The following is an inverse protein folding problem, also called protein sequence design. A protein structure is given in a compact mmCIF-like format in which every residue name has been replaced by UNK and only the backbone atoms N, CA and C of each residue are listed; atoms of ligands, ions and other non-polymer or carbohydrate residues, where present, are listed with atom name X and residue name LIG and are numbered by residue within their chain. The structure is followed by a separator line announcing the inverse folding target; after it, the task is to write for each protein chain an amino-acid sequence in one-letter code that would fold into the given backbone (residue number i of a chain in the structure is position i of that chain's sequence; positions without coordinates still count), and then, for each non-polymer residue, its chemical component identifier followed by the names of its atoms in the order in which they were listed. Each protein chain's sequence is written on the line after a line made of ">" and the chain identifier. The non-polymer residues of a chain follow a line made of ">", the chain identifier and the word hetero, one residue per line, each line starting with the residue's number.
data_IF_708690717695
#
_entry.id   IF_708690717695
#
_cell.length_a   1.000
_cell.length_b   1.000
_cell.length_c   1.000
_cell.angle_alpha   90.00
_cell.angle_beta   90.00
_cell.angle_gamma   90.00
#
_symmetry.space_group_name_H-M   'P 1'
#
loop_
_entity.id
_entity.type
_entity.pdbx_description
1 polymer ?
#
# COMPACT_ATOMS: atom_id res chain seq x y z
N UNK A 1 -28.12 26.93 4.44
CA UNK A 1 -27.40 25.73 4.15
C UNK A 1 -26.51 25.30 4.94
N UNK A 2 -26.94 24.22 6.06
CA UNK A 2 -25.92 23.78 7.12
C UNK A 2 -25.35 22.49 6.42
N UNK A 3 -23.94 22.78 6.67
CA UNK A 3 -23.36 21.94 6.36
C UNK A 3 -23.16 21.16 7.22
N UNK A 4 -24.26 20.27 6.95
CA UNK A 4 -23.68 18.61 8.34
C UNK A 4 -22.19 18.12 7.48
N UNK A 5 -21.42 17.74 8.59
CA UNK A 5 -19.85 17.60 8.50
C UNK A 5 -20.54 15.89 8.47
N UNK A 6 -20.25 15.51 7.04
CA UNK A 6 -20.57 13.62 7.50
C UNK A 6 -19.45 13.33 8.03
N UNK A 7 -18.91 13.55 9.39
CA UNK A 7 -17.76 13.14 10.04
C UNK A 7 -18.53 11.55 10.50
N UNK A 8 -17.22 11.08 10.35
CA UNK A 8 -18.13 9.45 10.42
C UNK A 8 -18.71 9.54 12.16
N UNK A 9 -19.31 9.58 13.12
CA UNK A 9 -19.29 9.43 14.16
C UNK A 9 -18.40 8.12 14.57
N UNK A 10 -17.95 8.25 15.27
CA UNK A 10 -16.86 6.92 16.29
C UNK A 10 -17.65 5.65 16.78
N UNK A 11 -19.01 5.77 16.40
CA UNK A 11 -19.85 4.75 17.18
C UNK A 11 -20.69 4.13 16.04
N UNK A 12 -20.47 4.65 15.00
CA UNK A 12 -21.26 3.53 13.78
C UNK A 12 -20.34 2.04 13.54
N UNK A 13 -21.15 1.18 13.11
CA UNK A 13 -21.47 0.09 12.96
C UNK A 13 -20.29 0.11 11.34
N UNK A 14 -20.41 -1.00 10.77
CA UNK A 14 -20.15 -1.13 9.32
C UNK A 14 -21.81 -1.35 8.78
N UNK A 15 -22.49 -1.66 9.32
CA UNK A 15 -24.21 -1.90 9.31
C UNK A 15 -24.65 -0.82 9.01
N UNK A 16 -24.54 0.62 9.96
CA UNK A 16 -25.11 1.51 9.48
C UNK A 16 -24.39 2.37 8.49
N UNK A 17 -23.05 2.16 8.58
CA UNK A 17 -22.52 2.79 7.11
C UNK A 17 -22.99 1.94 5.92
N UNK A 18 -23.16 1.12 5.59
CA UNK A 18 -24.20 0.42 4.48
C UNK A 18 -25.07 0.73 4.40
N UNK A 19 -26.02 0.78 5.47
CA UNK A 19 -27.08 1.59 5.19
C UNK A 19 -27.29 3.06 4.64
N UNK A 20 -26.07 4.05 5.21
CA UNK A 20 -25.92 5.24 4.67
C UNK A 20 -25.73 5.20 3.44
N UNK A 21 -24.49 4.56 2.60
CA UNK A 21 -24.25 4.69 1.28
C UNK A 21 -25.33 3.91 0.67
N UNK A 22 -26.25 3.10 1.00
CA UNK A 22 -27.34 2.55 0.06
C UNK A 22 -28.49 3.56 0.18
N UNK A 23 -28.94 4.50 1.05
CA UNK A 23 -29.38 5.75 1.22
C UNK A 23 -29.12 6.84 0.44
N UNK A 24 -28.03 6.93 0.39
CA UNK A 24 -27.34 8.32 -0.44
C UNK A 24 -27.10 8.39 -1.83
N UNK A 25 -27.88 6.83 -2.40
CA UNK A 25 -28.26 6.31 -3.32
C UNK A 25 -29.68 6.24 -3.83
N UNK A 26 -30.60 6.70 -2.97
CA UNK A 26 -31.92 6.42 -2.68
C UNK A 26 -32.75 5.08 -3.34
N UNK A 27 -31.35 4.00 -2.85
CA UNK A 27 -31.99 2.44 -3.40
C UNK A 27 -33.21 1.91 -1.80
N UNK A 28 -33.86 1.35 -2.10
CA UNK A 28 -34.49 0.09 -1.54
C UNK A 28 -33.53 -0.94 -0.83
N UNK A 29 -33.62 -1.50 0.30
CA UNK A 29 -33.05 -2.51 0.75
C UNK A 29 -32.88 -4.13 -0.34
N UNK A 30 -34.20 -3.89 -0.73
CA UNK A 30 -34.62 -5.12 -2.02
C UNK A 30 -34.16 -4.41 -3.24
N UNK A 31 -33.66 -3.78 -3.29
CA UNK A 31 -32.51 -2.96 -4.48
C UNK A 31 -31.16 -3.15 -4.37
N UNK A 32 -30.47 -2.50 -3.18
CA UNK A 32 -29.56 -3.30 -2.99
C UNK A 32 -29.35 -4.80 -2.84
N UNK A 33 -30.04 -5.69 -2.06
CA UNK A 33 -30.31 -7.21 -2.45
C UNK A 33 -29.93 -7.80 -3.92
N UNK A 34 -30.55 -7.27 -5.06
CA UNK A 34 -30.29 -7.52 -6.32
C UNK A 34 -29.50 -7.28 -6.78
N UNK A 35 -28.68 -5.91 -6.64
CA UNK A 35 -27.48 -5.30 -7.19
C UNK A 35 -26.90 -6.14 -6.86
N UNK A 36 -26.31 -6.66 -5.34
CA UNK A 36 -25.17 -7.42 -4.85
C UNK A 36 -25.31 -8.65 -5.13
N UNK A 37 -26.71 -9.34 -5.53
CA UNK A 37 -26.84 -10.90 -5.96
C UNK A 37 -26.79 -11.36 -4.11
N UNK A 38 -27.02 -10.66 -2.85
CA UNK A 38 -27.12 -11.25 -2.09
C UNK A 38 -28.89 -11.22 -1.80
N UNK A 39 -29.35 -11.77 -0.78
CA UNK A 39 -30.65 -11.91 -0.07
C UNK A 39 -30.94 -10.81 0.25
N UNK A 40 -32.50 -10.21 0.82
CA UNK A 40 -33.18 -9.22 0.93
C UNK A 40 -32.98 -9.84 2.82
N UNK A 41 -33.21 -10.85 3.36
CA UNK A 41 -33.18 -11.31 4.89
C UNK A 41 -31.45 -10.94 5.14
N UNK A 42 -30.41 -11.25 4.43
CA UNK A 42 -29.04 -11.05 4.35
C UNK A 42 -28.75 -9.40 4.34
N UNK A 43 -28.96 -8.52 3.68
CA UNK A 43 -28.97 -6.96 3.84
C UNK A 43 -29.48 -6.51 5.37
N UNK A 44 -30.96 -7.08 5.39
CA UNK A 44 -31.46 -6.94 6.31
C UNK A 44 -30.40 -7.10 8.02
N UNK A 45 -29.89 -8.45 7.99
CA UNK A 45 -29.24 -8.56 8.60
C UNK A 45 -28.22 -7.66 8.98
N UNK A 46 -27.30 -7.76 7.80
CA UNK A 46 -25.84 -6.73 8.02
C UNK A 46 -26.39 -5.06 8.28
N UNK A 47 -27.27 -4.87 7.89
CA UNK A 47 -27.61 -3.01 8.17
C UNK A 47 -28.22 -3.31 9.80
N UNK A 48 -28.68 -3.97 10.07
CA UNK A 48 -29.45 -4.21 11.60
C UNK A 48 -27.92 -4.55 12.88
N UNK A 49 -27.05 -4.86 12.08
CA UNK A 49 -25.89 -5.24 12.73
C UNK A 49 -25.89 -7.22 13.24
N UNK A 50 -27.03 -7.80 12.96
CA UNK A 50 -27.65 -8.93 13.44
C UNK A 50 -27.14 -9.57 12.66
N UNK A 51 -26.12 -9.42 11.28
CA UNK A 51 -24.92 -10.68 10.65
C UNK A 51 -23.66 -9.57 10.53
N UNK A 52 -22.63 -10.09 10.92
CA UNK A 52 -21.38 -9.76 11.23
C UNK A 52 -21.03 -9.16 9.40
N UNK A 53 -20.40 -7.97 9.19
CA UNK A 53 -20.08 -7.49 8.11
C UNK A 53 -18.43 -7.53 7.79
N UNK A 54 -18.04 -8.98 8.44
CA UNK A 54 -16.75 -9.12 8.79
C UNK A 54 -15.77 -9.37 7.59
N UNK A 55 -16.42 -9.91 6.40
CA UNK A 55 -16.41 -10.94 5.26
C UNK A 55 -15.35 -9.74 4.35
N UNK A 56 -14.03 -9.99 3.50
CA UNK A 56 -14.11 -8.93 2.94
C UNK A 56 -14.51 -9.36 1.39
N UNK A 57 -14.76 -10.56 1.02
CA UNK A 57 -15.70 -11.02 -0.43
C UNK A 57 -16.94 -10.25 -0.19
N UNK A 58 -17.63 -10.62 0.69
CA UNK A 58 -18.96 -9.54 1.29
C UNK A 58 -19.08 -8.03 0.74
N UNK A 59 -17.87 -7.58 1.44
CA UNK A 59 -17.71 -6.14 1.63
C UNK A 59 -17.46 -5.63 -0.17
N UNK A 60 -16.66 -6.15 -0.47
CA UNK A 60 -16.18 -6.07 -1.81
C UNK A 60 -16.91 -5.77 -2.87
N UNK A 61 -18.33 -7.25 -2.67
CA UNK A 61 -19.78 -7.48 -4.03
C UNK A 61 -20.57 -6.29 -3.38
N UNK A 62 -20.24 -5.34 -2.59
CA UNK A 62 -21.84 -4.39 -1.69
C UNK A 62 -20.88 -2.89 -2.15
N UNK A 63 -19.60 -2.92 -2.04
CA UNK A 63 -18.84 -2.05 -2.53
C UNK A 63 -19.01 -1.70 -4.04
N UNK A 64 -19.01 -2.63 -5.05
CA UNK A 64 -19.06 -3.01 -6.16
C UNK A 64 -20.69 -2.50 -6.36
N UNK A 65 -21.57 -2.81 -5.96
CA UNK A 65 -23.24 -2.57 -6.32
C UNK A 65 -23.08 -0.67 -5.54
N UNK A 66 -22.60 -0.76 -4.85
CA UNK A 66 -22.63 0.93 -4.35
C UNK A 66 -22.25 2.33 -4.99
N UNK A 67 -20.79 1.14 -5.25
CA UNK A 67 -20.03 2.18 -6.60
C UNK A 67 -19.29 2.65 -5.55
N UNK A 68 -18.63 2.28 -4.44
CA UNK A 68 -17.96 2.98 -3.08
C UNK A 68 -16.80 2.54 -2.76
N UNK A 69 -15.38 3.11 -2.56
CA UNK A 69 -14.32 1.94 -1.83
C UNK A 69 -14.78 1.48 -0.40
N UNK A 70 -14.26 0.25 -0.25
CA UNK A 70 -13.94 -0.74 0.57
C UNK A 70 -14.20 0.35 2.27
N UNK A 71 -13.34 1.24 2.46
CA UNK A 71 -13.38 1.83 3.19
C UNK A 71 -14.45 2.69 4.04
N UNK A 72 -15.19 3.30 2.72
CA UNK A 72 -16.70 3.90 3.22
C UNK A 72 -17.33 2.67 4.13
N UNK A 73 -17.85 1.00 3.87
CA UNK A 73 -18.39 0.61 4.77
C UNK A 73 -17.38 0.13 5.80
N UNK A 74 -16.22 0.32 5.86
CA UNK A 74 -14.92 -0.33 7.26
C UNK A 74 -14.75 0.90 8.21
N UNK A 75 -15.75 2.03 8.03
CA UNK A 75 -15.18 3.21 8.56
C UNK A 75 -13.60 3.71 8.80
N UNK A 76 -13.13 3.34 7.84
CA UNK A 76 -11.23 3.79 7.62
C UNK A 76 -11.60 5.66 7.19
N UNK A 77 -10.26 6.04 7.49
CA UNK A 77 -9.36 5.80 8.26
C UNK A 77 -10.18 6.35 9.99
N UNK A 78 -9.09 4.79 10.54
CA UNK A 78 -9.77 5.10 12.22
C UNK A 78 -9.29 6.30 12.76
N UNK A 79 -9.66 7.21 13.84
CA UNK A 79 -9.43 8.11 14.41
C UNK A 79 -8.69 7.27 16.07
N UNK A 80 -7.56 7.85 15.76
CA UNK A 80 -7.14 6.93 17.21
C UNK A 80 -8.07 7.30 18.41
N UNK A 81 -7.91 6.44 19.22
CA UNK A 81 -8.46 6.74 20.45
C UNK A 81 -8.24 7.93 21.84
N UNK A 82 -8.31 8.79 22.56
CA UNK A 82 -7.43 9.59 23.33
C UNK A 82 -6.71 9.24 24.20
N UNK A 83 -6.81 7.80 24.47
CA UNK A 83 -5.45 6.95 25.21
C UNK A 83 -4.57 6.45 24.50
N UNK A 84 -4.46 6.56 23.28
CA UNK A 84 -4.10 5.90 22.19
C UNK A 84 -3.11 7.08 21.52
N UNK A 85 -1.58 7.37 22.50
CA UNK A 85 -0.95 7.87 22.08
C UNK A 85 0.13 7.97 20.75
N UNK A 86 0.13 6.34 20.76
CA UNK A 86 1.25 5.72 19.45
C UNK A 86 0.70 6.02 18.23
N UNK A 87 -1.63 5.85 18.35
CA UNK A 87 -1.44 5.85 17.03
C UNK A 87 -1.84 7.66 16.87
N UNK A 88 -1.59 8.31 17.73
CA UNK A 88 -2.29 9.91 17.60
C UNK A 88 -0.39 10.50 16.87
N UNK A 89 0.25 9.78 17.47
CA UNK A 89 2.32 10.25 17.38
C UNK A 89 2.09 9.56 15.57
N UNK A 90 1.45 7.99 15.30
CA UNK A 90 1.50 8.33 13.89
C UNK A 90 0.75 8.90 12.85
N UNK A 91 -0.21 9.11 13.60
CA UNK A 91 -0.79 9.94 12.43
C UNK A 91 -0.84 11.50 12.34
N UNK A 92 0.19 11.78 13.29
CA UNK A 92 0.39 13.66 13.40
C UNK A 92 1.57 14.09 11.99
N UNK A 93 1.82 13.30 11.38
CA UNK A 93 2.67 13.14 9.98
C UNK A 93 1.66 13.34 8.76
N UNK A 94 0.87 12.83 9.13
CA UNK A 94 0.13 12.40 8.11
C UNK A 94 -0.22 13.19 6.91
N UNK A 95 -0.03 14.33 7.48
CA UNK A 95 -0.54 16.01 6.29
C UNK A 95 0.68 16.39 5.86
N UNK A 96 1.94 16.15 6.73
CA UNK A 96 3.52 16.28 6.48
C UNK A 96 3.67 15.29 4.61
N UNK A 97 3.96 14.60 5.37
CA UNK A 97 3.57 13.33 3.87
C UNK A 97 2.64 13.62 2.67
N UNK A 98 1.49 13.60 3.23
CA UNK A 98 0.91 14.08 1.95
C UNK A 98 1.14 15.27 0.98
N UNK A 99 1.62 16.50 1.83
CA UNK A 99 2.09 17.68 1.37
C UNK A 99 3.79 17.38 0.84
N UNK A 100 4.38 16.52 0.90
CA UNK A 100 5.49 16.01 -0.06
C UNK A 100 5.09 15.15 -1.10
N UNK A 101 4.49 14.55 -0.96
CA UNK A 101 3.65 13.86 -2.43
C UNK A 101 3.11 14.60 -3.27
N UNK A 102 2.48 15.79 -3.22
CA UNK A 102 2.06 16.50 -3.82
C UNK A 102 2.92 17.24 -4.63
N UNK A 103 4.31 17.16 -3.93
CA UNK A 103 4.97 18.16 -4.77
C UNK A 103 5.87 17.66 -5.83
N UNK A 104 5.34 16.41 -6.49
CA UNK A 104 5.99 16.03 -7.21
C UNK A 104 5.37 16.73 -8.60
N UNK A 105 6.76 16.74 -9.62
CA UNK A 105 6.73 17.23 -11.03
C UNK A 105 6.97 19.14 -10.59
N UNK A 106 7.46 19.28 -9.49
CA UNK A 106 7.25 20.48 -8.72
C UNK A 106 9.09 20.83 -8.83
N UNK A 107 10.15 21.56 -8.93
CA UNK A 107 11.30 22.21 -8.69
C UNK A 107 11.45 22.43 -6.79
N UNK A 108 12.39 21.34 -6.61
CA UNK A 108 12.37 21.59 -5.15
C UNK A 108 12.79 23.09 -4.57
N UNK A 109 13.50 23.56 -5.13
CA UNK A 109 13.60 25.11 -4.89
C UNK A 109 14.65 25.18 -3.51
N UNK A 110 15.39 23.80 -3.24
CA UNK A 110 16.32 23.84 -2.34
C UNK A 110 17.15 25.49 -2.07
N UNK A 111 16.98 25.68 -0.48
CA UNK A 111 18.17 27.26 0.00
C UNK A 111 19.22 26.19 -0.53
N UNK A 112 20.93 27.04 -0.24
CA UNK A 112 22.00 26.81 -0.49
C UNK A 112 22.38 25.87 0.59
N UNK A 113 22.14 26.32 1.83
CA UNK A 113 22.17 25.23 2.90
C UNK A 113 21.71 23.50 2.50
N UNK A 114 20.57 23.31 1.81
CA UNK A 114 19.90 22.36 1.89
C UNK A 114 20.97 21.64 0.55
N UNK A 115 21.09 22.49 -0.69
CA UNK A 115 22.00 22.14 -1.46
C UNK A 115 23.12 21.22 -0.95
N UNK A 116 23.96 21.98 -0.35
CA UNK A 116 24.93 21.76 0.34
C UNK A 116 25.32 20.32 1.42
N UNK A 117 24.06 19.94 1.91
CA UNK A 117 23.63 19.21 2.89
C UNK A 117 23.80 17.88 2.23
N UNK A 118 23.37 17.79 0.76
CA UNK A 118 23.23 16.53 0.36
C UNK A 118 24.36 15.67 0.47
N UNK A 119 23.86 14.01 1.14
CA UNK A 119 25.06 13.61 1.09
C UNK A 119 24.62 12.15 1.17
N UNK A 120 24.61 11.55 -0.31
CA UNK A 120 24.09 10.07 -0.74
C UNK A 120 24.98 8.87 -0.07
N UNK A 121 25.78 8.67 0.84
CA UNK A 121 26.06 7.54 1.96
C UNK A 121 24.91 7.87 3.25
N UNK A 122 24.90 9.29 3.75
CA UNK A 122 23.98 9.39 4.77
C UNK A 122 22.27 9.00 4.27
N UNK A 123 21.80 9.62 3.28
CA UNK A 123 20.98 9.39 2.83
C UNK A 123 20.51 7.95 2.67
N UNK A 124 21.59 6.85 1.96
CA UNK A 124 21.05 5.72 1.99
C UNK A 124 21.28 5.31 3.41
N UNK A 125 21.79 5.50 4.58
CA UNK A 125 21.72 4.86 6.00
C UNK A 125 20.64 5.49 6.16
N UNK A 126 20.00 6.31 5.83
CA UNK A 126 18.47 6.94 6.87
C UNK A 126 17.30 6.39 5.75
N UNK A 127 17.44 5.86 4.62
CA UNK A 127 16.29 5.08 3.75
C UNK A 127 16.51 3.91 4.35
N UNK A 128 17.63 3.21 4.74
CA UNK A 128 17.64 2.19 5.01
C UNK A 128 16.98 2.21 6.89
N UNK A 129 16.92 2.98 7.51
CA UNK A 129 16.34 3.17 8.61
C UNK A 129 14.86 2.89 8.35
N UNK A 130 14.55 4.18 7.61
CA UNK A 130 12.96 4.26 7.02
C UNK A 130 12.27 2.82 7.07
N UNK A 131 13.05 1.73 5.93
CA UNK A 131 12.99 0.86 5.76
C UNK A 131 12.67 -0.38 6.53
N UNK A 132 13.76 -0.49 7.72
CA UNK A 132 12.95 -1.13 8.48
C UNK A 132 12.10 -0.62 9.51
N UNK A 133 11.81 0.12 9.92
CA UNK A 133 10.62 1.08 10.64
C UNK A 133 9.33 0.68 9.70
N UNK A 134 9.38 0.64 8.17
CA UNK A 134 8.08 0.06 7.66
C UNK A 134 7.83 -1.34 7.45
N UNK A 135 9.21 -2.27 7.99
CA UNK A 135 9.02 -3.65 8.24
C UNK A 135 8.83 -3.74 9.34
N UNK A 136 8.59 -3.26 10.09
CA UNK A 136 8.46 -3.79 11.71
C UNK A 136 7.23 -2.94 11.94
N UNK A 137 6.83 -1.79 11.39
CA UNK A 137 5.39 -1.61 10.99
C UNK A 137 5.51 -0.36 12.47
N UNK A 138 6.15 0.16 12.61
CA UNK A 138 6.62 1.36 13.68
C UNK A 138 6.27 2.87 13.00
N UNK A 139 5.04 2.98 12.83
CA UNK A 139 4.19 4.37 12.50
C UNK A 139 4.58 5.35 13.01
N UNK A 140 4.46 5.32 14.54
CA UNK A 140 4.94 6.41 15.00
C UNK A 140 6.25 6.95 14.97
N UNK A 141 7.35 5.96 15.31
CA UNK A 141 8.34 6.41 14.40
C UNK A 141 8.79 6.75 12.81
N UNK A 142 8.07 6.17 12.15
CA UNK A 142 7.92 6.75 10.35
C UNK A 142 7.39 7.44 10.39
N UNK A 143 6.43 8.42 11.46
CA UNK A 143 5.72 9.54 10.89
C UNK A 143 7.43 10.52 11.48
N UNK A 144 8.02 10.24 12.47
CA UNK A 144 8.90 11.49 13.18
C UNK A 144 10.26 11.41 11.47
N UNK A 145 10.64 10.60 11.02
CA UNK A 145 11.34 10.40 10.16
C UNK A 145 11.02 10.83 8.39
N UNK A 146 9.88 10.15 8.46
CA UNK A 146 9.45 10.40 6.71
C UNK A 146 9.34 11.88 6.30
N UNK A 147 8.92 12.96 6.84
CA UNK A 147 8.66 14.20 5.93
C UNK A 147 10.00 14.42 6.21
N UNK A 148 10.84 14.72 6.43
CA UNK A 148 12.33 15.11 6.48
C UNK A 148 13.24 14.45 5.23
N UNK A 149 12.82 13.20 5.58
CA UNK A 149 13.33 12.52 4.62
C UNK A 149 13.01 12.14 3.06
N UNK A 150 11.72 12.53 2.86
CA UNK A 150 11.45 12.82 1.72
C UNK A 150 12.13 14.06 0.99
N UNK A 151 11.85 15.44 1.96
CA UNK A 151 12.41 16.34 0.94
C UNK A 151 13.87 16.12 0.76
N UNK A 152 14.66 15.72 1.70
CA UNK A 152 15.80 15.35 1.21
C UNK A 152 16.08 14.85 0.39
N UNK A 153 15.56 13.78 -0.19
CA UNK A 153 15.76 12.73 -1.24
C UNK A 153 15.59 13.39 -2.18
N UNK A 154 14.12 14.36 -2.57
CA UNK A 154 13.31 14.74 -3.33
C UNK A 154 14.79 16.36 -3.57
N UNK A 155 15.27 17.07 -3.02
CA UNK A 155 16.58 18.25 -2.68
C UNK A 155 17.60 16.97 -3.77
N UNK A 156 18.23 16.15 -3.25
CA UNK A 156 18.85 14.95 -3.77
C UNK A 156 18.68 14.80 -5.29
N UNK A 157 17.21 14.14 -5.66
CA UNK A 157 17.02 14.05 -7.26
C UNK A 157 17.01 15.06 -7.87
N UNK A 158 16.93 16.57 -7.71
CA UNK A 158 17.25 17.98 -7.97
C UNK A 158 18.50 18.46 -8.46
N UNK A 159 19.23 18.64 -7.48
CA UNK A 159 20.69 18.61 -7.17
C UNK A 159 21.51 17.44 -7.93
N UNK A 160 21.67 16.25 -7.82
CA UNK A 160 22.60 15.70 -8.42
C UNK A 160 22.94 15.61 -9.34
N UNK A 161 23.66 15.08 -10.69
CA UNK A 161 23.41 15.14 -12.14
C UNK A 161 23.87 13.49 -12.09
N UNK A 162 23.15 12.82 -13.20
CA UNK A 162 23.56 11.76 -14.23
C UNK A 162 23.63 10.19 -13.26
N UNK A 163 24.95 9.78 -12.57
CA UNK A 163 24.89 8.54 -11.58
C UNK A 163 24.13 8.34 -10.56
N UNK A 164 24.76 9.94 -9.76
CA UNK A 164 24.29 10.22 -8.32
C UNK A 164 22.44 10.59 -8.36
N UNK A 165 22.05 10.91 -9.83
CA UNK A 165 21.05 11.57 -9.35
C UNK A 165 19.53 10.45 -10.07
N UNK A 166 20.76 9.11 -10.78
CA UNK A 166 19.43 8.02 -10.86
C UNK A 166 19.96 7.07 -9.55
N UNK A 167 20.79 7.43 -8.67
CA UNK A 167 20.84 6.82 -7.30
C UNK A 167 19.91 7.23 -6.18
N UNK A 168 20.04 8.65 -6.06
CA UNK A 168 18.46 9.23 -5.57
C UNK A 168 17.46 8.76 -6.07
N UNK A 169 17.32 8.93 -7.47
CA UNK A 169 15.71 8.49 -7.77
C UNK A 169 15.73 6.92 -6.98
N UNK A 170 16.90 6.21 -6.68
CA UNK A 170 16.33 4.81 -6.44
C UNK A 170 15.75 4.94 -4.94
N UNK A 171 16.99 5.90 -4.01
CA UNK A 171 16.18 6.20 -2.57
C UNK A 171 15.18 7.04 -2.52
N UNK A 172 14.33 7.82 -3.71
CA UNK A 172 12.98 8.17 -3.72
C UNK A 172 12.14 7.11 -3.59
N UNK A 173 12.35 6.72 -4.79
CA UNK A 173 11.36 5.31 -4.89
C UNK A 173 11.33 4.47 -3.38
N UNK A 174 12.31 4.32 -2.74
CA UNK A 174 12.44 3.23 -1.50
C UNK A 174 11.32 4.15 -0.47
N UNK A 175 11.84 5.32 -0.17
CA UNK A 175 10.78 6.26 0.23
C UNK A 175 9.13 6.68 0.26
N UNK A 176 8.93 6.38 -0.67
CA UNK A 176 8.07 6.31 -1.38
C UNK A 176 7.17 5.39 -1.01
N UNK A 177 8.05 3.97 -0.67
CA UNK A 177 7.18 3.01 -0.67
C UNK A 177 6.78 3.06 0.94
N UNK A 178 7.90 2.91 1.33
CA UNK A 178 7.48 3.48 2.86
C UNK A 178 6.47 4.48 3.38
N UNK A 179 6.47 5.58 2.48
CA UNK A 179 4.91 6.84 2.49
C UNK A 179 3.93 6.07 2.41
N UNK A 180 3.93 5.38 1.23
CA UNK A 180 2.34 4.73 0.70
C UNK A 180 2.05 3.14 1.76
N UNK A 181 3.19 2.16 2.62
CA UNK A 181 2.77 1.54 3.08
C UNK A 181 2.30 2.65 4.79
N UNK A 182 2.86 3.25 4.98
CA UNK A 182 2.73 4.45 6.55
C UNK A 182 1.36 4.47 5.92
N UNK A 183 0.56 5.24 4.87
CA UNK A 183 -0.53 5.68 4.82
C UNK A 183 -1.24 4.79 4.61
N UNK A 184 -0.97 3.94 4.06
CA UNK A 184 -2.16 2.40 3.68
C UNK A 184 -2.36 1.89 5.19
N UNK A 185 -0.94 1.64 5.96
CA UNK A 185 -1.75 1.04 7.44
C UNK A 185 -2.28 1.84 8.48
N UNK A 186 -2.16 3.37 8.20
CA UNK A 186 -3.20 4.23 9.02
C UNK A 186 -4.80 4.43 8.14
N UNK A 187 -5.18 3.63 7.25
CA UNK A 187 -6.45 3.82 6.38
C UNK A 187 -6.26 4.68 5.69
N UNK A 188 -5.37 5.47 4.70
CA UNK A 188 -4.85 6.93 4.61
C UNK A 188 -5.24 6.09 2.86
N UNK A 189 -6.11 5.90 2.40
CA UNK A 189 -6.26 5.22 0.77
C UNK A 189 -6.05 5.89 0.04
N UNK A 190 -6.84 6.81 -0.38
CA UNK A 190 -6.86 7.85 -1.37
C UNK A 190 -4.77 8.10 -1.18
N UNK A 191 -4.56 8.92 0.16
CA UNK A 191 -3.31 9.26 -0.30
C UNK A 191 -2.16 7.83 -0.24
N UNK A 192 -2.51 6.67 0.00
CA UNK A 192 -1.56 5.74 -0.22
C UNK A 192 -1.32 5.16 -1.51
N UNK A 193 -2.70 5.52 -2.60
CA UNK A 193 -2.73 5.46 -3.88
C UNK A 193 -1.80 6.58 -4.88
N UNK A 194 -2.08 8.02 -4.06
CA UNK A 194 -0.70 8.71 -4.30
C UNK A 194 0.23 8.37 -4.03
N UNK A 195 0.71 7.85 -3.12
CA UNK A 195 2.27 7.30 -3.39
C UNK A 195 2.99 5.96 -4.02
N UNK A 196 1.73 5.49 -4.29
CA UNK A 196 1.67 4.39 -5.28
C UNK A 196 2.15 4.90 -6.99
N UNK A 197 1.37 5.85 -7.10
CA UNK A 197 2.20 6.76 -8.49
C UNK A 197 3.05 7.34 -8.37
N UNK A 198 3.51 7.67 -7.08
CA UNK A 198 4.96 7.94 -7.08
C UNK A 198 5.81 6.99 -7.22
N UNK A 199 5.75 5.87 -6.03
CA UNK A 199 6.49 4.44 -6.67
C UNK A 199 6.69 4.27 -8.35
N UNK A 200 5.73 4.21 -8.85
CA UNK A 200 5.80 3.89 -10.35
C UNK A 200 6.49 4.56 -10.88
N UNK A 201 6.23 5.98 -10.97
CA UNK A 201 7.15 6.78 -11.50
C UNK A 201 8.39 7.06 -11.36
N UNK A 202 8.49 7.01 -9.88
CA UNK A 202 10.22 7.19 -9.33
C UNK A 202 11.11 6.29 -9.86
N UNK A 203 10.37 4.72 -9.69
CA UNK A 203 11.46 3.74 -10.40
C UNK A 203 11.52 3.91 -12.07
N UNK A 204 10.59 4.47 -12.82
CA UNK A 204 11.30 4.60 -14.18
C UNK A 204 12.55 5.29 -14.12
N UNK A 205 12.64 6.31 -13.65
CA UNK A 205 13.75 7.42 -13.76
C UNK A 205 14.84 7.24 -12.99
N UNK A 206 14.85 5.49 -11.98
CA UNK A 206 16.31 4.83 -11.95
C UNK A 206 16.56 4.02 -13.23
N UNK A 207 16.07 4.11 -14.42
CA UNK A 207 16.25 3.18 -15.49
C UNK A 207 17.06 1.63 -14.96
N UNK A 208 16.73 1.47 -14.31
CA UNK A 208 16.67 0.04 -13.62
C UNK A 208 15.81 -0.99 -14.16
N UNK A 209 15.61 -2.04 -14.65
CA UNK A 209 14.09 -2.94 -15.34
C UNK A 209 14.33 -4.02 -14.15
N UNK A 210 14.57 -3.85 -13.10
CA UNK A 210 14.14 -4.45 -11.95
C UNK A 210 13.50 -3.84 -10.91
N UNK A 211 13.68 -2.76 -11.43
CA UNK A 211 13.43 -1.66 -9.93
C UNK A 211 12.00 -1.38 -10.81
N UNK A 212 11.85 -0.86 -11.79
CA UNK A 212 10.44 -0.68 -13.01
C UNK A 212 9.96 -2.15 -12.72
N UNK A 213 10.13 -3.05 -12.93
CA UNK A 213 9.09 -4.73 -12.80
C UNK A 213 8.88 -4.39 -10.95
N UNK A 214 9.75 -3.77 -10.11
CA UNK A 214 9.63 -3.94 -8.75
C UNK A 214 8.56 -3.11 -8.14
N UNK A 215 8.16 -2.37 -8.82
CA UNK A 215 7.37 -1.01 -8.39
C UNK A 215 6.08 -1.49 -9.36
N UNK A 216 5.62 -2.37 -9.81
CA UNK A 216 4.42 -2.92 -10.43
C UNK A 216 3.92 -4.02 -9.44
N UNK A 217 4.29 -4.02 -8.27
CA UNK A 217 3.77 -4.99 -6.95
C UNK A 217 2.44 -4.39 -6.17
N UNK A 218 3.38 -2.83 -6.02
CA UNK A 218 2.22 -1.80 -5.84
C UNK A 218 1.15 -1.42 -6.58
N UNK A 219 1.23 -1.27 -7.48
CA UNK A 219 0.18 -1.25 -8.81
C UNK A 219 -0.94 -2.07 -8.37
N UNK A 220 -0.70 -3.58 -9.06
CA UNK A 220 -1.54 -4.79 -8.53
C UNK A 220 -2.20 -4.94 -7.16
N UNK A 221 -1.24 -4.40 -6.22
CA UNK A 221 -1.87 -4.00 -4.82
C UNK A 221 -3.50 -3.68 -4.89
N UNK A 222 -3.59 -2.14 -5.34
CA UNK A 222 -4.44 -1.16 -5.58
C UNK A 222 -5.30 -1.94 -6.02
N UNK A 223 -5.44 -2.70 -7.08
CA UNK A 223 -6.55 -3.33 -7.56
C UNK A 223 -7.13 -4.67 -6.50
N UNK A 224 -6.24 -5.01 -6.29
CA UNK A 224 -6.21 -6.18 -4.94
C UNK A 224 -7.16 -5.93 -4.30
N UNK A 225 -6.98 -4.58 -3.60
CA UNK A 225 -7.16 -4.06 -3.00
C UNK A 225 -8.76 -3.50 -2.43
N UNK A 226 -9.30 -3.48 -3.70
CA UNK A 226 -10.68 -2.98 -4.40
C UNK A 226 -11.50 -4.02 -4.76
N UNK A 227 -10.70 -5.63 -5.07
CA UNK A 227 -11.30 -6.73 -5.81
C UNK A 227 -11.42 -6.53 -7.00
N UNK A 228 -10.52 -5.94 -7.58
CA UNK A 228 -10.27 -6.32 -9.10
C UNK A 228 -9.38 -6.94 -9.47
N UNK A 229 -9.65 -8.71 -9.29
CA UNK A 229 -8.83 -10.01 -9.47
C UNK A 229 -7.86 -9.87 -11.06
N UNK A 230 -8.98 -9.73 -11.78
CA UNK A 230 -8.56 -9.38 -13.32
C UNK A 230 -7.85 -8.90 -13.21
N UNK A 231 -7.84 -7.60 -13.15
CA UNK A 231 -6.54 -6.44 -13.16
C UNK A 231 -5.54 -6.57 -12.58
N UNK A 232 -5.09 -7.04 -11.55
CA UNK A 232 -4.54 -7.60 -10.52
C UNK A 232 -3.39 -8.58 -11.15
N UNK A 233 -4.13 -9.37 -11.81
CA UNK A 233 -3.34 -10.97 -12.22
C UNK A 233 -3.29 -10.22 -13.45
N UNK A 234 -3.59 -9.45 -14.82
CA UNK A 234 -2.63 -8.80 -15.62
C UNK A 234 -1.69 -8.75 -15.24
N UNK A 235 -1.44 -7.24 -14.31
CA UNK A 235 -0.36 -6.98 -14.11
C UNK A 235 0.80 -7.75 -13.29
N UNK A 236 0.51 -8.77 -12.53
CA UNK A 236 0.89 -9.71 -11.68
C UNK A 236 1.85 -10.50 -12.99
N UNK A 237 0.96 -11.32 -13.98
CA UNK A 237 1.42 -11.93 -15.23
C UNK A 237 2.58 -11.24 -16.21
N UNK A 238 1.88 -9.71 -16.43
CA UNK A 238 3.03 -9.10 -17.25
C UNK A 238 4.26 -8.63 -16.52
N UNK A 239 4.02 -8.80 -15.07
CA UNK A 239 5.95 -8.65 -14.25
C UNK A 239 6.49 -10.17 -14.30
N UNK A 240 5.54 -11.10 -14.49
CA UNK A 240 6.14 -12.24 -13.75
C UNK A 240 6.91 -12.63 -15.10
N UNK A 241 6.17 -12.35 -16.97
CA UNK A 241 6.33 -12.31 -18.02
C UNK A 241 7.93 -11.81 -17.86
N UNK A 242 7.74 -10.28 -18.28
CA UNK A 242 8.89 -9.32 -17.83
C UNK A 242 10.40 -9.69 -17.34
N UNK A 243 10.12 -10.35 -16.01
CA UNK A 243 11.09 -11.35 -15.23
C UNK A 243 11.94 -12.49 -15.97
N UNK A 244 10.96 -13.23 -17.29
CA UNK A 244 11.59 -14.40 -17.83
C UNK A 244 12.03 -15.65 -16.75
N UNK A 245 12.99 -15.76 -17.15
CA UNK A 245 13.53 -17.00 -16.44
C UNK A 245 14.82 -16.06 -14.86
N UNK A 246 14.45 -15.91 -13.95
CA UNK A 246 15.33 -15.55 -13.13
C UNK A 246 16.58 -16.13 -12.83
N UNK A 247 18.21 -15.23 -13.29
CA UNK A 247 18.86 -15.87 -13.06
C UNK A 247 20.17 -14.87 -11.85
N UNK A 248 19.66 -14.17 -11.24
CA UNK A 248 20.45 -12.93 -10.09
C UNK A 248 19.12 -13.70 -8.76
N UNK A 249 19.77 -13.39 -7.54
CA UNK A 249 19.30 -13.68 -6.08
C UNK A 249 17.79 -12.92 -5.98
N UNK A 250 18.42 -11.46 -6.78
CA UNK A 250 17.60 -10.02 -6.79
C UNK A 250 16.29 -11.02 -7.71
N UNK A 251 16.46 -10.98 -9.19
CA UNK A 251 15.14 -11.64 -10.06
C UNK A 251 14.73 -13.04 -9.32
N UNK A 252 15.01 -13.76 -8.58
CA UNK A 252 14.37 -14.78 -7.58
C UNK A 252 13.60 -14.50 -6.72
N UNK A 253 14.27 -13.50 -5.65
CA UNK A 253 13.32 -12.85 -4.79
C UNK A 253 12.27 -12.20 -5.18
N UNK A 254 12.16 -11.33 -6.56
CA UNK A 254 11.33 -10.75 -7.34
C UNK A 254 10.13 -11.88 -7.66
N UNK A 255 10.57 -12.58 -8.28
CA UNK A 255 9.69 -13.90 -8.79
C UNK A 255 8.50 -14.39 -7.67
N UNK A 256 9.35 -14.75 -6.66
CA UNK A 256 9.17 -15.20 -5.61
C UNK A 256 8.04 -14.60 -5.03
N UNK A 257 7.99 -13.01 -5.02
CA UNK A 257 7.05 -12.00 -4.42
C UNK A 257 5.91 -11.44 -4.96
N UNK A 258 6.08 -12.03 -6.62
CA UNK A 258 4.93 -12.21 -7.52
C UNK A 258 4.22 -13.37 -7.31
N UNK A 259 4.27 -14.53 -7.16
CA UNK A 259 3.62 -15.40 -7.54
C UNK A 259 2.96 -15.72 -6.07
N UNK A 260 3.86 -14.94 -4.75
CA UNK A 260 3.04 -15.04 -3.70
C UNK A 260 1.50 -13.93 -3.95
N UNK A 261 1.93 -12.54 -4.38
CA UNK A 261 0.68 -11.87 -4.78
C UNK A 261 -0.21 -12.75 -5.69
N UNK A 262 0.35 -13.17 -6.20
CA UNK A 262 -0.86 -13.83 -7.51
C UNK A 262 -1.51 -15.12 -6.69
N UNK A 263 -0.62 -15.73 -5.74
CA UNK A 263 -1.64 -16.56 -4.82
C UNK A 263 -2.66 -15.91 -3.47
N UNK A 264 -2.20 -15.37 -3.45
CA UNK A 264 -3.45 -14.48 -3.08
C UNK A 264 -4.29 -13.55 -3.66
N UNK A 265 -4.58 -13.02 -4.88
CA UNK A 265 -4.93 -12.73 -5.80
C UNK A 265 -5.77 -14.04 -6.07
N UNK A 266 -5.32 -15.02 -6.57
CA UNK A 266 -6.62 -16.76 -6.63
C UNK A 266 -7.28 -16.44 -5.38
N UNK A 267 -6.67 -16.87 -4.40
CA UNK A 267 -7.54 -17.02 -3.72
C UNK A 267 -8.46 -16.21 -2.78
N UNK A 268 -8.44 -14.65 -3.40
CA UNK A 268 -9.32 -13.91 -2.97
C UNK A 268 -11.19 -13.42 -3.98
N UNK A 269 -10.20 -13.95 -5.50
CA UNK A 269 -10.76 -14.15 -6.61
C UNK A 269 -11.52 -15.38 -6.45
N UNK A 270 -11.17 -17.00 -5.41
CA UNK A 270 -12.14 -17.87 -6.22
C UNK A 270 -11.55 -18.47 -6.80
N UNK A 271 -10.26 -17.81 -7.41
CA UNK A 271 -9.50 -18.62 -8.69
C UNK A 271 -8.92 -20.41 -8.01
N UNK A 272 -8.37 -20.96 -8.99
CA UNK A 272 -7.80 -22.35 -8.36
C UNK A 272 -6.49 -22.59 -8.33
N UNK A 273 -5.44 -21.84 -8.52
CA UNK A 273 -3.79 -22.07 -9.18
C UNK A 273 -3.11 -21.55 -7.81
N UNK A 274 -4.21 -20.63 -7.04
CA UNK A 274 -3.47 -20.40 -5.61
C UNK A 274 -2.20 -21.23 -5.25
N UNK A 275 -2.79 -22.87 -4.99
CA UNK A 275 -1.68 -23.46 -4.27
C UNK A 275 -0.35 -23.64 -5.17
N UNK A 276 -0.83 -23.78 -6.84
CA UNK A 276 0.45 -23.96 -7.74
C UNK A 276 1.02 -22.60 -7.54
N UNK A 277 1.37 -21.33 -7.43
CA UNK A 277 1.71 -20.16 -7.40
C UNK A 277 2.46 -20.18 -5.88
N UNK A 278 1.62 -20.20 -4.85
CA UNK A 278 2.72 -21.00 -3.20
C UNK A 278 3.24 -21.72 -3.45
N UNK A 279 3.26 -22.59 -4.00
CA UNK A 279 4.31 -23.86 -4.79
C UNK A 279 6.08 -23.25 -5.62
N UNK A 280 5.25 -22.10 -6.18
CA UNK A 280 6.45 -21.68 -7.22
C UNK A 280 7.41 -20.57 -6.54
N UNK A 281 6.82 -19.76 -5.76
CA UNK A 281 7.26 -19.07 -4.09
C UNK A 281 8.27 -19.51 -3.79
N UNK A 282 7.83 -20.96 -3.14
CA UNK A 282 8.24 -21.50 -2.41
C UNK A 282 9.56 -22.91 -2.79
N UNK A 283 9.61 -23.08 -4.15
CA UNK A 283 10.72 -23.43 -5.31
C UNK A 283 11.65 -22.01 -4.99
N UNK A 284 11.45 -21.09 -5.67
CA UNK A 284 12.28 -20.24 -5.76
C UNK A 284 13.25 -19.46 -4.57
N UNK A 285 12.40 -20.02 -3.38
CA UNK A 285 12.75 -19.01 -2.16
C UNK A 285 14.03 -20.06 -1.18
N UNK A 286 13.76 -21.39 -2.00
CA UNK A 286 14.51 -23.02 -1.51
C UNK A 286 15.95 -22.35 -2.76
N UNK A 287 15.88 -22.07 -3.59
CA UNK A 287 16.73 -22.01 -4.86
C UNK A 287 17.70 -20.58 -4.08
N UNK A 288 17.10 -19.38 -3.74
CA UNK A 288 17.77 -18.90 -3.07
C UNK A 288 18.49 -18.64 -1.68
N UNK A 289 18.06 -19.99 -0.98
CA UNK A 289 18.65 -20.44 0.56
C UNK A 289 18.45 -19.49 1.41
N UNK A 290 19.46 -20.04 2.44
CA UNK A 290 19.12 -19.12 4.18
C UNK A 290 19.71 -17.72 3.59
N UNK A 291 18.84 -16.47 3.66
CA UNK A 291 19.17 -15.25 3.24
C UNK A 291 20.33 -14.72 4.88
N UNK A 292 20.54 -15.83 5.64
CA UNK A 292 21.74 -15.26 6.24
C UNK A 292 22.95 -15.44 6.76
N UNK A 293 23.12 -16.60 5.54
CA UNK A 293 24.59 -17.13 5.34
C UNK A 293 25.05 -16.05 4.24
N UNK A 294 24.31 -15.53 3.73
CA UNK A 294 25.51 -14.72 2.98
C UNK A 294 25.52 -13.45 2.45
N UNK A 295 24.53 -12.55 3.09
CA UNK A 295 23.89 -11.26 2.96
C UNK A 295 25.01 -10.23 3.55
N UNK A 296 25.81 -9.63 3.28
CA UNK A 296 26.43 -8.88 3.67
C UNK A 296 26.65 -7.44 3.17
N UNK A 297 25.66 -6.82 2.12
CA UNK A 297 25.54 -5.64 1.51
C UNK A 297 24.51 -4.91 1.81
N UNK A 298 24.65 -3.72 1.54
CA UNK A 298 24.08 -2.31 1.72
C UNK A 298 22.86 -2.19 0.91
N UNK A 299 22.11 -3.16 0.11
CA UNK A 299 21.60 -3.18 -1.11
C UNK A 299 19.51 -3.16 -0.77
N UNK A 300 19.52 -4.13 0.15
CA UNK A 300 18.14 -4.00 0.53
C UNK A 300 17.07 -3.09 0.80
N UNK A 301 17.82 -2.48 -0.29
CA UNK A 301 15.87 -1.16 -0.41
C UNK A 301 14.65 -1.56 -0.88
N UNK A 302 14.64 -2.87 -1.95
CA UNK A 302 13.73 -3.68 -2.45
C UNK A 302 13.46 -4.59 -2.26
N UNK A 303 11.95 -5.45 -1.67
CA UNK A 303 11.49 -6.55 -2.16
C UNK A 303 11.17 -6.88 -0.36
N UNK A 304 10.37 -6.43 1.08
CA UNK A 304 8.74 -7.11 1.50
C UNK A 304 9.91 -7.91 2.49
N UNK A 305 9.50 -7.46 3.71
CA UNK A 305 9.56 -8.17 4.81
C UNK A 305 8.08 -8.72 5.35
N UNK A 306 7.73 -10.14 5.30
CA UNK A 306 5.85 -10.01 6.10
C UNK A 306 5.44 -9.33 6.82
N UNK A 307 4.49 -8.46 6.83
CA UNK A 307 3.83 -7.89 7.47
C UNK A 307 3.66 -9.41 8.75
N UNK A 308 3.85 -9.28 9.69
CA UNK A 308 3.27 -10.00 10.69
C UNK A 308 1.62 -9.04 11.22
N UNK A 309 0.96 -10.24 11.67
CA UNK A 309 -0.46 -9.59 11.63
C UNK A 309 -0.53 -8.51 12.80
N UNK A 310 -0.87 -7.15 12.21
CA UNK A 310 -0.93 -6.30 13.23
C UNK A 310 -2.51 -6.72 14.08
N UNK A 311 -2.68 -6.79 15.13
CA UNK A 311 -4.31 -6.72 15.19
C UNK A 311 -5.39 -5.72 14.59
N UNK A 312 -4.74 -4.68 14.06
CA UNK A 312 -5.61 -3.90 13.59
C UNK A 312 -5.55 -4.00 11.90
N UNK A 313 -4.95 -5.24 11.51
CA UNK A 313 -5.14 -4.86 10.15
C UNK A 313 -5.45 -6.78 9.36
N UNK A 314 -6.51 -6.61 10.44
CA UNK A 314 -7.44 -8.39 10.14
C UNK A 314 -7.99 -8.44 8.81
N UNK A 315 -8.19 -7.64 8.12
CA UNK A 315 -9.07 -7.25 7.29
C UNK A 315 -7.75 -7.46 5.55
N UNK A 316 -7.01 -7.24 5.71
CA UNK A 316 -5.96 -6.75 4.78
C UNK A 316 -4.83 -8.06 4.55
N UNK A 317 -4.42 -8.63 5.03
CA UNK A 317 -3.39 -9.58 4.76
C UNK A 317 -4.20 -11.20 5.03
#
# INVERSE_FOLDING_TARGET
>A
MAYRTDTPHPAETNGERLSVLRRRKRWTQQRLAQESGYSLAAIRGFEQGRRSLDRGSVILALCRALDCHPTEITGQPYAPADGDRAGQEAAAAVAAVRRALLRHGRPTRPSDAEAAAVDLPDLQRRVAEANSLRQSAALARSASVLPQLLRDVQVACDVLADDGRRTAYGLLTSVYECAMQYLYKLGRVSDATLATERVLWSAERTEDPLRIIAARWYEAGEFLGIGEHDDAADIIDSALTALGRPGSPQELSLAGSFHLKAALNEARGGGREAERHLQHAQRLAKTLGDPRRGLQRPDKACLLAESRPCRCCRWVC
#
